data_IF_728422043416
#
_entry.id   IF_728422043416
#
_cell.length_a   1.000
_cell.length_b   1.000
_cell.length_c   1.000
_cell.angle_alpha   90.00
_cell.angle_beta   90.00
_cell.angle_gamma   90.00
#
_symmetry.space_group_name_H-M   'P 1'
#
loop_
_entity.id
_entity.type
_entity.pdbx_description
1 polymer ?
#
# COMPACT_ATOMS: atom_id res chain seq x y z
N UNK A 1 -24.17 -9.29 17.44
CA UNK A 1 -23.74 -10.41 17.14
C UNK A 1 -23.56 -9.91 15.40
N UNK A 2 -22.11 -9.82 15.06
CA UNK A 2 -21.40 -9.59 13.69
C UNK A 2 -21.84 -10.93 13.13
N UNK A 3 -23.02 -10.36 12.22
CA UNK A 3 -23.58 -11.47 10.74
C UNK A 3 -22.37 -11.51 10.24
N UNK A 4 -21.42 -12.87 9.90
CA UNK A 4 -20.30 -13.10 9.57
C UNK A 4 -21.48 -13.99 8.67
N UNK A 5 -22.11 -13.74 7.24
CA UNK A 5 -22.90 -14.76 6.75
C UNK A 5 -22.56 -16.14 6.76
N UNK A 6 -22.57 -17.37 6.93
CA UNK A 6 -21.73 -18.85 6.60
C UNK A 6 -21.31 -18.99 5.26
N UNK A 7 -21.18 -18.50 4.39
CA UNK A 7 -20.97 -17.51 2.77
C UNK A 7 -19.57 -17.15 2.82
N UNK A 8 -18.64 -16.77 3.77
CA UNK A 8 -17.35 -15.84 3.59
C UNK A 8 -16.20 -16.87 3.07
N UNK A 9 -16.66 -17.60 1.62
CA UNK A 9 -15.72 -18.04 0.61
C UNK A 9 -15.54 -17.08 -0.31
N UNK A 10 -14.39 -17.11 -0.73
CA UNK A 10 -14.37 -16.23 -2.32
C UNK A 10 -14.23 -17.62 -2.88
N UNK A 11 -15.36 -16.57 -4.92
CA UNK A 11 -14.87 -17.45 -5.54
C UNK A 11 -13.52 -17.60 -6.38
N UNK A 12 -13.19 -18.35 -7.42
CA UNK A 12 -12.33 -18.20 -8.18
C UNK A 12 -12.00 -17.15 -8.86
N UNK A 13 -13.30 -16.07 -9.65
CA UNK A 13 -13.34 -14.96 -9.72
C UNK A 13 -12.13 -13.84 -8.63
N UNK A 14 -13.41 -13.78 -7.95
CA UNK A 14 -12.72 -13.05 -6.51
C UNK A 14 -11.21 -13.41 -6.52
N UNK A 15 -10.98 -14.52 -6.38
CA UNK A 15 -9.41 -14.79 -6.16
C UNK A 15 -8.40 -14.34 -7.35
N UNK A 16 -9.00 -14.61 -8.51
CA UNK A 16 -8.36 -13.57 -9.21
C UNK A 16 -7.80 -11.89 -9.43
N UNK A 17 -9.28 -11.86 -8.98
CA UNK A 17 -9.25 -10.15 -8.42
C UNK A 17 -8.31 -9.68 -7.95
N UNK A 18 -7.84 -10.36 -6.87
CA UNK A 18 -7.27 -10.74 -5.42
C UNK A 18 -5.55 -10.63 -5.84
N UNK A 19 -5.72 -11.76 -6.55
CA UNK A 19 -4.23 -12.62 -7.17
C UNK A 19 -3.55 -11.08 -7.64
N UNK A 20 -4.44 -10.49 -8.84
CA UNK A 20 -4.02 -9.22 -9.69
C UNK A 20 -3.74 -8.13 -9.41
N UNK A 21 -4.73 -7.90 -8.03
CA UNK A 21 -4.34 -6.45 -7.30
C UNK A 21 -2.89 -6.53 -6.19
N UNK A 22 -2.62 -8.05 -5.64
CA UNK A 22 -1.74 -8.53 -5.22
C UNK A 22 -0.45 -8.57 -5.55
N UNK A 23 -0.39 -8.32 -7.05
CA UNK A 23 0.91 -8.70 -7.76
C UNK A 23 1.09 -7.38 -8.24
N UNK A 24 0.53 -6.37 -8.61
CA UNK A 24 0.75 -5.03 -9.38
C UNK A 24 -0.32 -4.45 -8.59
N UNK A 25 0.16 -3.61 -7.55
CA UNK A 25 -0.43 -2.56 -6.08
C UNK A 25 0.03 -1.48 -7.15
N UNK A 26 0.46 -0.99 -8.18
CA UNK A 26 0.94 -0.22 -9.21
C UNK A 26 -0.06 0.35 -10.04
N UNK A 27 -1.16 -0.62 -10.49
CA UNK A 27 -2.16 -0.52 -11.63
C UNK A 27 -3.38 0.17 -10.79
N UNK A 28 -3.89 0.62 -11.54
CA UNK A 28 -5.42 1.84 -11.04
C UNK A 28 -6.56 1.10 -10.18
N UNK A 29 -6.69 -0.11 -11.34
CA UNK A 29 -7.77 -0.84 -10.32
C UNK A 29 -7.22 -1.76 -9.17
N UNK A 30 -5.96 -2.02 -8.84
CA UNK A 30 -5.59 -2.38 -7.76
C UNK A 30 -5.38 -1.38 -6.86
N UNK A 31 -4.93 -0.09 -7.00
CA UNK A 31 -5.21 0.64 -6.41
C UNK A 31 -6.58 1.33 -5.56
N UNK A 32 -7.58 0.91 -6.84
CA UNK A 32 -8.52 0.99 -5.89
C UNK A 32 -9.29 -0.33 -5.08
N UNK A 33 -8.72 -1.60 -5.41
CA UNK A 33 -8.99 -2.80 -4.75
C UNK A 33 -8.85 -2.18 -3.24
N UNK A 34 -7.47 -2.29 -3.03
CA UNK A 34 -6.87 -2.08 -1.78
C UNK A 34 -7.44 -0.93 -0.91
N UNK A 35 -7.77 0.47 -1.78
CA UNK A 35 -8.13 1.44 -0.73
C UNK A 35 -9.72 1.04 -0.40
N UNK A 36 -10.47 0.35 -1.06
CA UNK A 36 -11.72 -0.10 -0.77
C UNK A 36 -12.04 -1.39 0.57
N UNK A 37 -10.53 -2.15 0.41
CA UNK A 37 -10.18 -2.86 1.72
C UNK A 37 -9.50 -1.83 3.01
N UNK A 38 -9.31 -0.99 2.65
CA UNK A 38 -8.63 -0.12 3.74
C UNK A 38 -9.74 1.53 4.59
N UNK A 39 -10.43 1.52 3.58
CA UNK A 39 -11.61 2.47 3.54
C UNK A 39 -13.22 1.45 4.46
N UNK A 40 -12.82 1.35 5.79
CA UNK A 40 -13.32 0.46 6.28
C UNK A 40 -14.45 1.31 6.72
N UNK A 41 -15.27 2.22 6.70
CA UNK A 41 -16.33 3.02 6.59
C UNK A 41 -17.14 3.35 5.46
N UNK A 42 -16.67 3.25 4.32
CA UNK A 42 -16.75 3.50 3.01
C UNK A 42 -17.25 5.16 2.98
N UNK A 43 -16.28 6.14 3.73
CA UNK A 43 -16.19 7.65 3.19
C UNK A 43 -15.30 8.20 2.13
N UNK A 44 -14.86 7.73 1.38
CA UNK A 44 -13.39 7.72 0.39
C UNK A 44 -12.93 8.56 0.77
N UNK A 45 -12.33 8.21 2.18
CA UNK A 45 -10.48 8.87 2.61
C UNK A 45 -10.62 7.71 3.83
N UNK A 46 -9.23 7.26 3.83
CA UNK A 46 -8.24 7.10 4.84
C UNK A 46 -7.84 7.77 6.25
N UNK A 47 -8.83 7.49 6.97
CA UNK A 47 -8.65 8.07 7.97
C UNK A 47 -7.53 7.70 9.02
N UNK A 48 -6.55 8.27 9.75
CA UNK A 48 -6.18 7.83 10.94
C UNK A 48 -5.89 6.72 11.59
N UNK A 49 -7.46 6.74 12.16
CA UNK A 49 -7.95 5.68 12.94
C UNK A 49 -7.96 4.05 11.88
N UNK A 50 -8.09 4.29 10.58
CA UNK A 50 -8.02 3.10 9.67
C UNK A 50 -6.76 2.46 9.86
N UNK A 51 -5.91 3.59 9.53
CA UNK A 51 -4.52 3.60 9.05
C UNK A 51 -3.88 2.52 10.44
N UNK A 52 -4.35 3.26 11.48
CA UNK A 52 -3.87 2.58 13.03
C UNK A 52 -4.33 1.76 12.60
N UNK A 53 -5.64 1.24 12.99
CA UNK A 53 -6.01 0.01 12.61
C UNK A 53 -5.33 -1.47 12.23
N UNK A 54 -4.65 -1.20 11.04
CA UNK A 54 -4.07 -1.46 10.08
C UNK A 54 -2.74 -1.86 10.91
N UNK A 55 -2.21 -0.78 10.98
CA UNK A 55 -0.58 -0.80 11.84
C UNK A 55 -0.34 -1.50 12.89
N UNK A 56 -2.01 -1.71 13.69
CA UNK A 56 -1.74 -1.94 14.90
C UNK A 56 -1.73 -4.09 14.76
N UNK A 57 -2.06 -4.26 13.90
CA UNK A 57 -2.02 -6.02 13.25
C UNK A 57 -0.62 -6.34 12.77
N UNK A 58 0.41 -4.91 12.24
CA UNK A 58 1.57 -5.36 11.59
C UNK A 58 2.69 -5.00 12.92
N UNK A 59 1.87 -4.36 13.60
CA UNK A 59 3.22 -4.21 15.06
C UNK A 59 2.94 -5.55 15.43
N UNK A 60 1.68 -6.34 15.83
CA UNK A 60 1.82 -7.43 16.40
C UNK A 60 2.82 -8.65 15.20
N UNK A 61 2.53 -8.62 14.27
CA UNK A 61 3.58 -9.75 13.95
C UNK A 61 4.94 -9.24 13.34
N UNK A 62 5.28 -8.25 13.67
CA UNK A 62 6.63 -7.66 13.64
C UNK A 62 7.14 -7.92 15.29
N UNK A 63 6.34 -7.59 15.92
CA UNK A 63 7.15 -8.22 17.67
C UNK A 63 6.87 -9.51 17.36
N UNK A 64 6.04 -10.61 16.90
CA UNK A 64 6.34 -11.77 17.19
C UNK A 64 7.83 -12.32 16.57
N UNK A 65 8.21 -11.64 15.83
CA UNK A 65 9.38 -12.42 15.13
C UNK A 65 10.52 -11.03 15.93
N UNK A 66 10.51 -10.05 16.26
CA UNK A 66 11.56 -9.95 17.27
C UNK A 66 11.97 -8.56 16.49
N UNK A 67 11.23 -7.87 15.91
CA UNK A 67 11.69 -6.68 14.95
C UNK A 67 11.07 -5.26 15.49
N UNK A 68 11.85 -4.82 15.90
CA UNK A 68 11.67 -3.16 16.68
C UNK A 68 10.99 -2.47 15.81
N UNK A 69 9.84 -1.93 16.02
CA UNK A 69 8.82 -1.45 15.52
C UNK A 69 8.79 0.16 15.28
N UNK A 70 9.07 0.67 14.40
CA UNK A 70 8.64 2.50 14.27
C UNK A 70 7.69 2.39 15.12
N UNK A 71 7.18 3.55 15.82
CA UNK A 71 5.74 3.85 16.37
C UNK A 71 5.14 4.75 15.23
N UNK A 72 3.54 4.60 15.63
CA UNK A 72 2.67 4.46 14.50
C UNK A 72 2.61 6.22 14.02
N UNK A 73 3.42 7.29 14.96
CA UNK A 73 2.91 8.37 14.30
C UNK A 73 4.36 9.15 13.50
N UNK A 74 5.23 8.32 13.75
CA UNK A 74 6.51 8.26 13.24
C UNK A 74 6.31 7.85 11.66
N UNK A 75 5.45 6.95 11.76
CA UNK A 75 5.48 5.90 10.30
C UNK A 75 4.45 6.80 9.60
N UNK A 76 3.53 6.84 10.24
CA UNK A 76 2.44 7.68 9.85
C UNK A 76 2.98 9.27 9.17
N UNK A 77 3.81 9.90 9.53
CA UNK A 77 4.54 10.93 9.08
C UNK A 77 5.05 10.79 7.34
N UNK A 78 6.12 9.20 7.51
CA UNK A 78 6.64 8.95 6.65
C UNK A 78 5.86 9.20 5.53
N UNK A 79 4.39 7.88 5.33
CA UNK A 79 3.53 7.70 4.86
C UNK A 79 2.68 8.89 4.19
N UNK A 80 2.80 10.23 5.06
CA UNK A 80 2.05 11.22 4.80
C UNK A 80 2.76 12.25 3.59
N UNK A 81 3.94 12.30 3.82
CA UNK A 81 5.14 12.71 3.31
C UNK A 81 5.47 12.25 1.76
N UNK A 82 5.09 10.98 1.68
CA UNK A 82 5.33 10.19 0.68
C UNK A 82 3.99 10.52 -0.30
N UNK A 83 2.84 10.34 0.20
CA UNK A 83 1.83 10.54 -0.16
C UNK A 83 1.48 11.93 -0.71
N UNK A 84 1.62 13.01 0.33
CA UNK A 84 1.03 14.57 0.38
C UNK A 84 -0.44 14.36 -0.39
N UNK A 85 -0.95 14.17 0.77
CA UNK A 85 -2.25 14.41 0.76
C UNK A 85 -2.85 15.70 0.23
N UNK A 86 -4.34 15.87 -0.35
CA UNK A 86 -4.68 17.06 -0.55
C UNK A 86 -5.60 17.55 0.72
N UNK A 87 -6.32 17.04 1.42
CA UNK A 87 -6.65 17.38 2.95
C UNK A 87 -5.67 16.56 3.42
N UNK A 88 -5.21 17.20 4.96
CA UNK A 88 -4.15 17.35 5.85
C UNK A 88 -4.92 15.92 7.01
N UNK A 89 -4.00 14.82 6.71
CA UNK A 89 -4.68 13.68 7.82
C UNK A 89 -5.67 13.01 7.53
N UNK A 90 -6.08 13.07 5.88
CA UNK A 90 -6.61 12.10 5.09
C UNK A 90 -6.36 12.20 4.23
N UNK A 91 -6.50 10.31 3.75
CA UNK A 91 -5.77 10.05 2.37
C UNK A 91 -6.63 9.79 1.58
N UNK A 92 -7.13 10.29 0.47
CA UNK A 92 -8.06 10.19 -0.55
C UNK A 92 -7.74 8.98 -1.98
N UNK A 93 -8.38 7.87 -2.30
CA UNK A 93 -8.37 7.27 -3.49
C UNK A 93 -7.73 7.91 -4.75
N UNK A 94 -7.90 9.61 -5.01
CA UNK A 94 -6.93 9.84 -5.91
C UNK A 94 -5.90 10.31 -5.34
N UNK A 95 -5.45 10.42 -4.28
CA UNK A 95 -3.75 11.00 -3.75
C UNK A 95 -2.74 9.75 -3.74
N UNK A 96 -3.65 8.50 -3.54
CA UNK A 96 -2.64 7.49 -3.96
C UNK A 96 -2.88 6.83 -5.33
N UNK A 97 -3.47 7.28 -6.35
CA UNK A 97 -3.53 7.70 -7.68
C UNK A 97 -2.45 8.17 -8.44
N UNK A 98 -1.99 9.38 -7.76
CA UNK A 98 -1.54 10.22 -8.15
C UNK A 98 0.17 9.83 -7.46
N UNK A 99 0.47 9.60 -6.66
CA UNK A 99 1.46 8.80 -5.77
C UNK A 99 2.27 7.59 -6.58
N UNK A 100 3.90 7.48 -6.96
CA UNK A 100 4.33 6.36 -8.22
C UNK A 100 4.48 5.26 -6.31
N UNK A 101 4.97 5.41 -5.60
CA UNK A 101 5.27 4.93 -4.61
C UNK A 101 4.28 4.48 -3.64
N UNK A 102 2.83 4.48 -3.95
CA UNK A 102 1.76 3.75 -3.57
C UNK A 102 1.61 2.04 -3.32
N UNK A 103 2.97 1.20 -3.86
CA UNK A 103 2.70 0.20 -3.13
C UNK A 103 3.44 -0.01 -1.97
N UNK A 104 4.23 0.97 -1.47
CA UNK A 104 4.84 0.75 -0.33
C UNK A 104 4.06 1.37 0.83
N UNK A 105 3.11 2.23 1.13
CA UNK A 105 2.21 2.80 1.20
C UNK A 105 1.19 1.24 1.50
N UNK A 106 1.07 0.59 0.54
CA UNK A 106 -0.24 -0.51 1.26
C UNK A 106 0.62 -1.99 1.53
N UNK A 107 1.64 -2.12 1.30
CA UNK A 107 2.65 -2.76 2.01
C UNK A 107 3.22 -2.36 3.82
N UNK A 108 3.35 -0.98 3.82
CA UNK A 108 3.51 -0.92 4.91
C UNK A 108 2.25 -1.00 6.11
N UNK A 109 1.05 -1.08 5.72
CA UNK A 109 -0.42 -1.41 6.25
C UNK A 109 -0.60 -2.67 6.75
N UNK A 110 -0.46 -3.53 5.39
CA UNK A 110 -1.01 -4.95 5.61
C UNK A 110 -0.41 -5.83 4.49
N UNK A 111 0.88 -5.80 4.29
CA UNK A 111 1.93 -6.57 3.75
C UNK A 111 3.16 -6.62 4.29
N UNK A 112 3.51 -7.48 5.58
CA UNK A 112 5.03 -7.24 6.18
C UNK A 112 5.70 -8.04 5.66
N UNK A 113 5.60 -8.68 4.21
CA UNK A 113 7.16 -9.78 3.86
C UNK A 113 7.50 -8.65 2.97
N UNK A 114 7.01 -7.80 2.29
CA UNK A 114 6.89 -6.71 1.06
C UNK A 114 7.22 -5.19 1.75
N UNK A 115 6.54 -5.07 2.74
CA UNK A 115 7.11 -4.11 3.80
C UNK A 115 8.85 -4.45 4.28
N UNK A 116 9.06 -5.13 4.79
CA UNK A 116 10.31 -6.29 5.12
C UNK A 116 11.51 -5.76 3.96
N UNK A 117 10.93 -6.22 2.91
CA UNK A 117 11.71 -6.07 1.54
C UNK A 117 11.97 -4.99 0.74
N UNK A 118 10.89 -4.26 1.63
CA UNK A 118 11.44 -2.65 1.43
C UNK A 118 12.32 -2.09 2.12
N UNK A 119 11.83 -2.33 3.20
CA UNK A 119 12.94 -1.56 4.25
C UNK A 119 14.62 -1.87 3.79
N UNK A 120 14.93 -3.24 3.69
CA UNK A 120 16.17 -3.90 3.58
C UNK A 120 16.49 -2.82 1.84
N UNK A 121 15.18 -2.90 1.01
CA UNK A 121 16.32 -2.29 -0.37
C UNK A 121 16.28 -0.90 -0.10
N UNK A 122 18.34 -0.27 -0.06
CA UNK A 122 18.44 1.08 -0.13
C UNK A 122 18.11 1.87 -1.03
N UNK A 123 17.49 3.10 -0.53
CA UNK A 123 16.85 4.21 -1.25
C UNK A 123 17.45 4.57 -2.55
N UNK A 124 18.80 4.38 -2.73
CA UNK A 124 19.30 4.48 -4.21
C UNK A 124 19.29 3.64 -4.82
N UNK A 125 18.42 2.06 -4.91
CA UNK A 125 18.65 0.95 -5.67
C UNK A 125 17.28 2.13 -6.83
N UNK A 126 15.79 2.43 -6.32
CA UNK A 126 14.59 2.14 -6.59
C UNK A 126 14.93 3.30 -7.50
N UNK A 127 16.01 5.06 -7.60
CA UNK A 127 15.74 5.59 -8.51
C UNK A 127 16.33 5.15 -9.57
N UNK A 128 17.12 4.24 -9.86
CA UNK A 128 18.22 3.24 -10.77
C UNK A 128 17.13 2.77 -11.45
N UNK A 129 16.19 2.35 -11.29
CA UNK A 129 15.64 1.24 -11.94
C UNK A 129 13.96 2.23 -12.50
N UNK A 130 14.31 3.21 -12.35
CA UNK A 130 12.73 4.68 -13.10
C UNK A 130 13.96 5.35 -13.95
N UNK A 131 14.61 5.33 -13.59
CA UNK A 131 15.82 6.32 -14.71
C UNK A 131 16.49 5.27 -15.65
N UNK A 132 16.31 4.12 -15.43
CA UNK A 132 16.74 2.92 -16.81
C UNK A 132 15.65 2.81 -17.09
N UNK A 133 14.30 2.81 -16.99
CA UNK A 133 13.04 2.30 -17.97
C UNK A 133 12.53 3.72 -18.52
N UNK A 134 13.00 4.91 -17.90
CA UNK A 134 12.49 6.20 -18.86
C UNK A 134 13.84 6.52 -19.85
N UNK A 135 15.00 6.29 -19.64
CA UNK A 135 16.25 6.27 -20.40
C UNK A 135 15.98 4.87 -21.72
N UNK A 136 15.97 3.85 -21.22
CA UNK A 136 15.45 2.68 -22.57
C UNK A 136 14.61 3.20 -23.18
N UNK A 137 13.07 3.82 -22.78
CA UNK A 137 12.21 4.06 -23.70
C UNK A 137 12.78 5.58 -24.98
N UNK A 138 13.32 6.07 -24.15
CA UNK A 138 13.82 7.69 -25.15
C UNK A 138 14.94 6.93 -26.09
N UNK A 139 15.66 5.28 -26.08
CA UNK A 139 16.29 4.74 -26.94
C UNK A 139 15.83 4.23 -27.93
N UNK A 140 14.85 3.73 -28.01
CA UNK A 140 13.95 3.16 -28.55
C UNK A 140 12.91 3.86 -29.35
N UNK A 141 13.48 5.58 -29.41
CA UNK A 141 12.77 6.00 -30.79
C UNK A 141 13.29 6.74 -31.80
N UNK A 142 14.48 6.52 -32.12
CA UNK A 142 15.30 7.04 -32.91
C UNK A 142 15.91 5.73 -34.26
N UNK A 143 14.98 4.84 -34.20
CA UNK A 143 15.11 4.02 -35.10
C UNK A 143 13.96 4.42 -36.39
#
# INVERSE_FOLDING_TARGET
QLNGSPDAKMSYTEFVWFLLAEEDKQHPRAIEYWFRCMDLDGDGYLSMYELEYFYDEQLQRMEAIGIECLPFEDCLCQMLDMIRPQIVDKVSLADLKRCKMTPIFFDTFFNLEKYLDHEQRDPFASQRDHDTEENDNEQMSDW
#
